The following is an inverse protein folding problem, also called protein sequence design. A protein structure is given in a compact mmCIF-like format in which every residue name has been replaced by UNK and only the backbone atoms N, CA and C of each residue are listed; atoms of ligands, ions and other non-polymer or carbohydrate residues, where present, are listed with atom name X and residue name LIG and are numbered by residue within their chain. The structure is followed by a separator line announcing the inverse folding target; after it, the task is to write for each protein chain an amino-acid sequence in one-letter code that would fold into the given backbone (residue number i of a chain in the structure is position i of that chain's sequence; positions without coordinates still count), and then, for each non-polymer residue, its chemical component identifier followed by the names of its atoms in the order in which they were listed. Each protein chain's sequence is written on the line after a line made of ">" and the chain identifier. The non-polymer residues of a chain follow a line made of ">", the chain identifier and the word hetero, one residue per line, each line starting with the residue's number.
data_IF_574911653467
#
_entry.id   IF_574911653467
#
_cell.length_a   1.000
_cell.length_b   1.000
_cell.length_c   1.000
_cell.angle_alpha   90.00
_cell.angle_beta   90.00
_cell.angle_gamma   90.00
#
_symmetry.space_group_name_H-M   'P 1'
#
loop_
_entity.id
_entity.type
_entity.pdbx_description
1 polymer ?
#
# COMPACT_ATOMS: atom_id res chain seq x y z
N UNK A 1 -6.92 34.64 6.37
CA UNK A 1 -7.56 33.65 6.76
C UNK A 1 -7.92 31.97 5.77
N UNK A 2 -7.16 31.02 6.66
CA UNK A 2 -6.75 29.60 6.07
C UNK A 2 -8.02 28.95 6.43
N UNK A 3 -8.93 28.81 4.82
CA UNK A 3 -9.38 27.54 4.88
C UNK A 3 -8.85 26.33 5.32
N UNK A 4 -9.60 25.88 6.81
CA UNK A 4 -9.05 24.30 6.70
C UNK A 4 -10.21 23.98 6.15
N UNK A 5 -10.12 22.87 5.03
CA UNK A 5 -10.81 22.21 4.67
C UNK A 5 -10.69 21.02 5.42
N UNK A 6 -11.19 20.64 5.75
CA UNK A 6 -11.11 19.45 6.46
C UNK A 6 -11.16 18.26 5.48
N UNK A 7 -9.94 17.53 4.54
CA UNK A 7 -10.03 16.36 4.00
C UNK A 7 -10.76 15.80 4.90
N UNK A 8 -12.20 15.26 3.97
CA UNK A 8 -12.17 13.92 4.70
C UNK A 8 -11.62 12.41 4.75
N UNK A 9 -11.13 12.16 5.74
CA UNK A 9 -10.13 11.15 6.19
C UNK A 9 -10.81 9.83 6.76
N UNK A 10 -10.87 8.94 5.77
CA UNK A 10 -11.41 7.65 6.12
C UNK A 10 -10.88 7.01 6.38
N UNK A 11 -11.22 5.52 7.56
CA UNK A 11 -9.82 5.06 8.22
C UNK A 11 -10.28 3.74 8.59
N UNK A 12 -9.26 2.66 8.66
CA UNK A 12 -9.81 1.30 8.74
C UNK A 12 -9.09 0.85 10.12
N UNK A 13 -9.19 0.86 11.45
CA UNK A 13 -8.38 0.72 12.49
C UNK A 13 -8.95 -0.66 13.03
N UNK A 14 -7.77 -1.50 13.46
CA UNK A 14 -7.86 -2.92 14.36
C UNK A 14 -6.75 -2.68 15.09
N UNK A 15 -6.57 -3.87 16.04
CA UNK A 15 -5.57 -3.93 16.79
C UNK A 15 -4.32 -3.02 16.82
N UNK A 16 -3.33 -3.38 16.69
CA UNK A 16 -2.02 -1.46 16.78
C UNK A 16 -1.62 -1.59 15.42
N UNK A 17 -2.76 -1.15 14.64
CA UNK A 17 -2.55 -1.13 13.54
C UNK A 17 -4.25 -0.02 12.69
N UNK A 18 -3.52 1.25 12.23
CA UNK A 18 -5.14 2.27 11.62
C UNK A 18 -4.03 2.34 9.93
N UNK A 19 -5.03 2.31 9.37
CA UNK A 19 -4.63 2.37 8.12
C UNK A 19 -5.84 4.15 7.51
N UNK A 20 -5.30 4.93 6.76
CA UNK A 20 -5.71 5.98 6.72
C UNK A 20 -5.97 6.23 5.54
N UNK A 21 -7.36 6.77 4.80
CA UNK A 21 -7.42 7.20 3.28
C UNK A 21 -7.82 8.57 3.16
N UNK A 22 -6.86 9.56 2.22
CA UNK A 22 -7.34 10.90 2.15
C UNK A 22 -7.47 11.58 0.88
N UNK A 23 -7.84 12.07 0.03
CA UNK A 23 -8.31 12.57 -1.10
C UNK A 23 -7.47 13.53 -1.16
N UNK A 24 -6.63 13.06 -2.25
CA UNK A 24 -5.32 13.92 -2.95
C UNK A 24 -5.44 13.96 -4.13
N UNK A 25 -6.22 15.39 -4.48
CA UNK A 25 -6.26 15.81 -6.20
C UNK A 25 -7.72 14.80 -6.80
N UNK A 26 -7.61 14.38 -7.75
CA UNK A 26 -8.33 13.26 -8.09
C UNK A 26 -8.66 11.80 -7.46
N UNK A 27 -7.33 11.50 -6.45
CA UNK A 27 -7.00 10.25 -6.01
C UNK A 27 -7.42 10.29 -4.88
N UNK A 28 -7.23 8.83 -4.32
CA UNK A 28 -7.00 8.55 -2.52
C UNK A 28 -5.79 8.25 -2.39
N UNK A 29 -5.10 8.92 -1.58
CA UNK A 29 -3.96 8.00 -1.11
C UNK A 29 -3.82 7.48 0.06
N UNK A 30 -3.22 7.02 0.50
CA UNK A 30 -3.20 6.30 2.49
C UNK A 30 -2.04 6.12 2.70
N UNK A 31 -2.27 6.19 4.19
CA UNK A 31 -1.05 6.05 5.23
C UNK A 31 -1.42 5.34 6.46
N UNK A 32 -0.45 4.45 6.25
CA UNK A 32 -0.60 2.87 7.59
C UNK A 32 0.46 3.38 9.13
N UNK A 33 -0.09 3.46 10.07
CA UNK A 33 0.14 4.16 11.44
C UNK A 33 0.42 2.88 11.99
N UNK A 34 1.57 2.94 12.99
CA UNK A 34 1.16 1.85 14.29
C UNK A 34 0.41 2.19 15.70
N UNK A 35 -0.51 2.11 15.90
CA UNK A 35 -1.19 2.74 17.16
C UNK A 35 -0.76 1.59 18.47
N UNK A 36 -0.22 2.19 19.75
CA UNK A 36 0.27 2.29 21.25
C UNK A 36 -0.59 2.85 22.16
N UNK A 37 -1.60 2.36 22.63
CA UNK A 37 -2.35 3.52 23.75
C UNK A 37 -2.65 5.09 22.72
N UNK A 38 -2.35 6.25 23.02
CA UNK A 38 -2.39 7.08 22.68
C UNK A 38 -1.59 7.76 21.74
N UNK A 39 -0.34 6.81 21.69
CA UNK A 39 0.67 7.24 20.52
C UNK A 39 -0.07 6.34 19.29
N UNK A 40 0.27 7.61 17.89
CA UNK A 40 -0.14 7.20 16.58
C UNK A 40 1.07 7.54 16.04
N UNK A 41 1.65 6.54 15.18
CA UNK A 41 3.10 6.87 14.96
C UNK A 41 2.64 6.67 13.12
N UNK A 42 3.19 6.88 12.56
CA UNK A 42 2.48 7.45 10.60
C UNK A 42 4.10 6.37 10.48
N UNK A 43 3.96 5.46 9.74
CA UNK A 43 5.20 4.22 9.31
C UNK A 43 5.35 4.84 7.70
N UNK A 44 4.46 4.45 6.89
CA UNK A 44 4.68 4.73 5.45
C UNK A 44 3.36 5.40 4.93
N UNK A 45 3.72 6.24 4.39
CA UNK A 45 2.32 6.72 3.30
C UNK A 45 2.89 6.81 1.73
N UNK A 46 1.50 6.37 1.10
CA UNK A 46 1.63 6.24 -0.11
C UNK A 46 2.50 7.29 -0.62
N UNK A 47 2.96 7.36 -2.26
CA UNK A 47 3.79 7.93 -3.15
C UNK A 47 2.57 8.06 -3.89
N UNK A 48 1.82 9.17 -3.87
CA UNK A 48 0.53 9.39 -5.65
C UNK A 48 1.40 10.19 -6.74
N UNK A 49 1.06 9.69 -7.99
CA UNK A 49 1.10 10.51 -8.76
C UNK A 49 -0.09 11.84 -9.16
N UNK A 50 0.27 12.35 -10.05
CA UNK A 50 -0.94 12.95 -10.56
C UNK A 50 -1.59 12.08 -12.07
N UNK A 51 -2.65 13.36 -12.65
CA UNK A 51 -3.33 12.98 -13.87
C UNK A 51 -2.38 12.92 -15.28
N UNK A 52 -1.46 13.35 -14.92
CA UNK A 52 -0.45 13.74 -16.10
C UNK A 52 0.24 12.01 -16.26
N UNK A 53 0.35 11.38 -14.90
CA UNK A 53 1.35 10.05 -15.11
C UNK A 53 0.16 8.72 -15.57
N UNK A 54 0.28 8.19 -16.56
CA UNK A 54 0.43 6.79 -17.24
C UNK A 54 0.56 5.49 -16.31
N UNK A 55 1.64 5.81 -16.07
CA UNK A 55 1.80 4.58 -14.57
C UNK A 55 2.66 5.15 -13.39
N UNK A 56 1.48 6.29 -12.67
CA UNK A 56 1.87 6.60 -11.28
C UNK A 56 2.92 5.84 -10.32
N UNK A 57 3.15 6.04 -9.73
CA UNK A 57 4.17 5.86 -8.27
C UNK A 57 3.68 4.78 -7.45
N UNK A 58 2.14 4.78 -7.29
CA UNK A 58 0.83 3.72 -6.51
C UNK A 58 -0.37 3.88 -7.72
N UNK A 59 -1.50 2.79 -7.53
CA UNK A 59 -2.24 2.94 -7.78
C UNK A 59 -3.31 3.98 -7.94
N UNK A 60 -3.88 4.42 -9.32
CA UNK A 60 -4.39 6.05 -9.14
C UNK A 60 -6.12 5.86 -8.21
N UNK A 61 -6.39 5.30 -7.25
CA UNK A 61 -7.27 5.23 -6.56
C UNK A 61 -8.30 6.09 -6.88
N UNK A 62 -9.49 6.30 -7.54
CA UNK A 62 -10.51 7.49 -7.34
C UNK A 62 -11.61 7.32 -6.73
N UNK A 63 -11.96 5.78 -6.08
CA UNK A 63 -13.41 5.65 -5.19
C UNK A 63 -12.68 4.59 -4.26
N UNK A 64 -13.45 4.66 -2.76
CA UNK A 64 -12.81 4.09 -1.79
C UNK A 64 -14.40 3.34 -1.32
N UNK A 65 -14.39 2.01 -0.88
CA UNK A 65 -15.53 1.93 -0.90
C UNK A 65 -15.27 0.94 1.01
N UNK A 66 -15.62 0.60 1.98
CA UNK A 66 -15.36 0.41 3.08
C UNK A 66 -16.95 -1.05 3.24
N UNK A 67 -16.03 -2.02 3.36
CA UNK A 67 -17.03 -3.57 3.47
C UNK A 67 -16.94 -4.02 4.61
N UNK A 68 -18.07 -4.97 5.74
CA UNK A 68 -17.62 -6.10 6.97
C UNK A 68 -17.01 -6.94 5.89
N UNK A 69 -15.81 -7.72 6.55
CA UNK A 69 -15.46 -8.68 6.09
C UNK A 69 -15.75 -10.01 7.18
N UNK A 70 -15.55 -11.20 6.97
CA UNK A 70 -15.33 -12.65 7.66
C UNK A 70 -14.77 -12.46 9.66
N UNK A 71 -15.41 -12.47 10.30
CA UNK A 71 -14.84 -12.74 11.81
C UNK A 71 -14.95 -10.87 12.47
N UNK A 72 -15.62 -9.85 11.70
CA UNK A 72 -15.46 -8.49 12.54
C UNK A 72 -14.15 -7.88 11.87
N UNK A 73 -13.30 -8.36 10.80
CA UNK A 73 -12.81 -7.83 10.26
C UNK A 73 -13.56 -6.64 9.34
N UNK A 74 -12.24 -5.56 8.81
CA UNK A 74 -12.97 -4.25 7.94
C UNK A 74 -12.07 -4.47 6.70
N UNK A 75 -12.97 -4.38 4.95
CA UNK A 75 -11.83 -3.97 4.20
C UNK A 75 -12.13 -2.76 3.61
N UNK A 76 -11.52 -2.03 2.78
CA UNK A 76 -11.31 -1.37 2.03
C UNK A 76 -11.06 -1.85 0.73
N UNK A 77 -12.30 -1.34 -0.51
CA UNK A 77 -12.02 -1.49 -1.33
C UNK A 77 -11.96 -0.12 -2.49
N UNK A 78 -10.97 -0.49 -3.49
CA UNK A 78 -10.51 0.96 -3.54
C UNK A 78 -10.43 0.50 -5.56
N UNK A 79 -11.18 1.47 -6.26
CA UNK A 79 -10.62 1.46 -7.47
C UNK A 79 -10.29 2.61 -8.25
N UNK A 80 -9.21 2.15 -9.58
CA UNK A 80 -9.51 3.63 -10.17
C UNK A 80 -8.62 3.25 -11.50
N UNK A 81 -7.95 4.28 -12.53
CA UNK A 81 -7.70 4.37 -13.51
C UNK A 81 -6.98 5.13 -13.74
N UNK A 82 -5.80 4.83 -14.87
CA UNK A 82 -4.89 5.69 -15.73
C UNK A 82 -4.48 5.54 -16.77
N UNK A 83 -4.73 6.46 -17.87
CA UNK A 83 -4.99 6.02 -19.11
C UNK A 83 -6.01 4.96 -19.27
N UNK A 84 -5.83 3.74 -19.77
CA UNK A 84 -6.75 2.67 -20.31
C UNK A 84 -6.61 1.49 -19.12
N UNK A 85 -5.92 1.90 -17.98
CA UNK A 85 -5.53 0.73 -16.93
C UNK A 85 -6.55 0.62 -15.76
N UNK A 86 -7.61 -0.65 -15.68
CA UNK A 86 -7.69 -0.51 -14.82
C UNK A 86 -7.01 -0.47 -13.24
N UNK A 87 -7.11 -0.25 -12.15
CA UNK A 87 -6.22 -0.44 -10.57
C UNK A 87 -7.48 -0.81 -9.70
N UNK A 88 -7.24 -1.70 -9.32
CA UNK A 88 -8.09 -2.12 -7.94
C UNK A 88 -7.41 -2.62 -6.41
N UNK A 89 -7.36 -1.95 -5.49
CA UNK A 89 -7.17 -2.49 -4.65
C UNK A 89 -7.46 -3.24 -3.45
N UNK A 90 -7.57 -3.80 -2.41
CA UNK A 90 -8.08 -4.03 -1.30
C UNK A 90 -7.14 -3.92 -0.20
N UNK A 91 -7.44 -3.47 0.97
CA UNK A 91 -6.75 -3.51 1.89
C UNK A 91 -7.81 -3.89 3.36
N UNK A 92 -6.97 -5.00 3.41
CA UNK A 92 -7.64 -6.04 4.69
C UNK A 92 -6.88 -6.11 6.35
N UNK A 93 -8.12 -5.73 7.21
CA UNK A 93 -7.08 -5.22 8.51
C UNK A 93 -7.19 -6.62 9.30
N UNK A 94 -6.41 -7.01 9.22
CA UNK A 94 -6.54 -8.11 10.55
C UNK A 94 -6.16 -8.08 11.92
N UNK A 95 -7.31 -7.84 12.89
CA UNK A 95 -7.20 -8.03 14.55
C UNK A 95 -6.30 -8.69 15.10
N UNK A 96 -6.34 -9.67 14.36
CA UNK A 96 -5.52 -10.80 15.33
C UNK A 96 -4.35 -11.34 15.19
N UNK A 97 -3.87 -10.64 13.87
CA UNK A 97 -2.58 -10.58 13.68
C UNK A 97 -2.06 -9.43 13.52
N UNK A 98 -2.31 -7.86 14.18
CA UNK A 98 -1.88 -6.74 13.78
C UNK A 98 -1.41 -6.86 12.26
N UNK A 99 -1.93 -7.24 11.53
CA UNK A 99 -1.05 -7.17 9.69
C UNK A 99 -2.28 -6.03 9.10
N UNK A 100 -2.13 -5.48 8.18
CA UNK A 100 -2.68 -5.39 6.46
C UNK A 100 -2.44 -6.06 5.98
N UNK A 101 -3.37 -6.87 4.88
CA UNK A 101 -3.59 -7.39 3.50
C UNK A 101 -3.04 -6.59 2.82
N UNK A 102 -2.36 -6.56 1.76
CA UNK A 102 -2.84 -5.16 0.40
C UNK A 102 -2.81 -6.67 -0.68
N UNK A 103 -3.85 -6.52 -1.45
CA UNK A 103 -4.07 -6.70 -3.12
C UNK A 103 -4.33 -6.32 -3.87
N UNK A 104 -3.50 -5.97 -4.52
CA UNK A 104 -2.97 -4.99 -6.04
C UNK A 104 -3.23 -5.64 -7.11
N UNK A 105 -3.95 -5.23 -8.22
CA UNK A 105 -4.20 -5.37 -9.29
C UNK A 105 -4.41 -4.44 -10.09
N UNK A 106 -3.86 -4.39 -11.68
CA UNK A 106 -3.78 -3.75 -12.68
C UNK A 106 -4.06 -4.65 -13.81
N UNK A 107 -5.35 -4.18 -14.31
CA UNK A 107 -5.78 -4.44 -15.94
C UNK A 107 -5.25 -4.02 -16.70
N UNK A 108 -4.21 -4.60 -17.54
CA UNK A 108 -3.40 -3.73 -18.46
C UNK A 108 -4.63 -3.94 -19.69
N UNK A 109 -4.67 -2.53 -20.33
CA UNK A 109 -5.03 -2.37 -21.91
C UNK A 109 -3.90 -1.93 -22.73
N UNK A 110 -2.59 -1.79 -22.29
CA UNK A 110 -1.42 -1.19 -22.81
C UNK A 110 -0.56 -2.35 -22.45
N UNK A 111 0.72 -2.49 -22.97
CA UNK A 111 1.81 -3.21 -22.32
C UNK A 111 2.59 -1.78 -21.52
N UNK A 112 2.84 -2.09 -20.45
CA UNK A 112 3.93 -1.44 -19.40
C UNK A 112 5.07 -1.28 -19.70
N UNK A 113 5.60 -0.53 -20.89
CA UNK A 113 7.07 -0.73 -21.51
C UNK A 113 8.06 -0.97 -21.14
N UNK A 114 8.18 -1.04 -19.31
CA UNK A 114 8.79 -1.24 -18.31
C UNK A 114 7.40 -2.18 -17.64
N UNK A 115 7.84 -3.33 -17.02
CA UNK A 115 7.46 -4.21 -15.78
C UNK A 115 7.75 -3.17 -14.16
N UNK A 116 8.90 -2.47 -13.94
CA UNK A 116 8.35 -1.32 -13.10
C UNK A 116 7.96 -0.17 -12.94
N UNK A 117 6.88 0.12 -14.02
CA UNK A 117 5.98 1.16 -14.18
C UNK A 117 4.88 0.37 -13.42
N UNK A 118 4.37 -0.42 -12.91
CA UNK A 118 3.44 -1.46 -11.94
C UNK A 118 3.58 -1.10 -11.03
N UNK A 119 3.65 -0.54 -9.60
CA UNK A 119 4.24 -0.02 -8.31
C UNK A 119 3.16 0.28 -7.44
N UNK A 120 3.35 -0.19 -6.42
CA UNK A 120 2.97 0.64 -4.73
C UNK A 120 4.06 1.07 -3.99
N UNK A 121 4.05 2.63 -4.35
CA UNK A 121 5.22 3.46 -3.82
C UNK A 121 5.07 4.02 -1.99
N UNK A 122 6.11 3.87 -1.56
CA UNK A 122 5.67 4.13 0.07
C UNK A 122 6.74 5.47 0.21
N UNK A 123 6.66 6.41 0.87
CA UNK A 123 7.26 6.84 1.85
C UNK A 123 7.41 6.49 3.16
N UNK A 124 8.87 6.08 3.59
CA UNK A 124 8.83 5.46 4.88
C UNK A 124 9.29 6.41 5.85
N UNK A 125 9.15 6.70 7.41
CA UNK A 125 8.76 7.23 8.66
C UNK A 125 9.57 6.19 9.51
N UNK A 126 11.02 5.71 8.97
CA UNK A 126 11.52 5.52 10.01
C UNK A 126 13.33 4.29 9.26
N UNK A 127 13.77 3.86 9.64
CA UNK A 127 15.15 3.17 8.83
C UNK A 127 14.32 1.95 8.34
N UNK A 128 15.24 1.83 7.16
CA UNK A 128 14.39 0.39 6.74
C UNK A 128 16.09 -0.52 6.47
N UNK A 129 15.27 -1.78 6.47
CA UNK A 129 16.42 -2.97 5.70
C UNK A 129 15.85 -3.80 5.15
N UNK A 130 16.39 -4.05 4.10
CA UNK A 130 15.97 -5.19 3.03
C UNK A 130 16.80 -6.49 3.59
N UNK A 131 15.92 -7.53 3.94
CA UNK A 131 16.36 -8.70 3.66
C UNK A 131 15.87 -9.54 2.33
N UNK A 132 16.83 -9.92 1.74
CA UNK A 132 17.07 -10.50 0.24
C UNK A 132 16.60 -11.97 0.48
N UNK A 133 17.48 -12.55 1.42
CA UNK A 133 17.47 -13.91 1.81
C UNK A 133 15.69 -14.38 2.11
N UNK A 134 15.00 -13.91 3.06
CA UNK A 134 13.77 -14.05 3.15
C UNK A 134 12.95 -12.83 2.67
N UNK A 135 13.04 -12.33 1.41
CA UNK A 135 12.45 -11.18 0.78
C UNK A 135 11.17 -10.69 1.31
N UNK A 136 11.73 -9.77 2.50
CA UNK A 136 11.15 -9.40 3.19
C UNK A 136 11.70 -7.24 3.25
N UNK A 137 10.88 -6.62 3.49
CA UNK A 137 11.43 -5.68 4.03
C UNK A 137 11.37 -5.37 5.80
N UNK A 138 12.44 -4.88 6.49
CA UNK A 138 11.93 -4.49 7.63
C UNK A 138 12.43 -2.35 8.08
N UNK A 139 10.93 -2.10 8.71
CA UNK A 139 11.07 -0.93 9.16
C UNK A 139 11.38 -0.70 10.40
N UNK A 140 12.17 0.01 11.13
CA UNK A 140 12.30 0.48 12.21
C UNK A 140 12.12 1.85 12.63
N UNK A 141 10.68 1.94 13.84
CA UNK A 141 10.49 3.00 14.00
C UNK A 141 10.93 2.97 14.97
N UNK A 142 12.11 4.26 15.43
CA UNK A 142 12.59 4.64 16.82
C UNK A 142 11.65 5.27 17.90
N UNK A 143 10.39 5.80 17.59
CA UNK A 143 9.41 6.11 18.36
C UNK A 143 8.38 4.61 18.74
N UNK A 144 8.30 4.14 19.66
CA UNK A 144 7.64 2.77 20.24
C UNK A 144 8.38 1.70 19.92
N UNK A 145 9.34 1.47 19.70
CA UNK A 145 10.04 0.63 19.57
C UNK A 145 9.58 -0.73 18.68
N UNK A 146 8.58 -0.43 17.56
CA UNK A 146 8.08 -1.45 16.97
C UNK A 146 8.68 -1.47 15.41
N UNK A 147 8.75 -2.86 14.91
CA UNK A 147 8.76 -3.06 13.74
C UNK A 147 8.22 -3.06 13.03
N UNK A 148 8.03 -3.09 11.78
CA UNK A 148 6.81 -3.33 10.57
C UNK A 148 7.80 -3.79 9.21
N UNK A 149 7.15 -5.39 9.05
CA UNK A 149 7.90 -6.42 8.27
C UNK A 149 6.62 -6.00 6.76
N UNK A 150 7.08 -5.78 5.74
CA UNK A 150 6.69 -6.10 4.60
C UNK A 150 7.11 -7.29 3.87
N UNK A 151 6.06 -8.04 3.11
CA UNK A 151 6.81 -9.22 2.79
C UNK A 151 5.23 -10.23 1.62
N UNK A 152 5.70 -10.49 0.29
CA UNK A 152 4.52 -10.86 -0.42
C UNK A 152 3.77 -12.19 0.35
N UNK A 153 2.30 -12.06 0.25
CA UNK A 153 2.07 -13.26 0.21
C UNK A 153 2.18 -14.43 -0.24
N UNK A 154 2.29 -15.51 0.36
CA UNK A 154 2.79 -16.54 -0.45
C UNK A 154 2.39 -17.24 -2.11
N UNK A 155 3.47 -17.22 -2.71
CA UNK A 155 3.66 -17.36 -4.38
C UNK A 155 3.41 -16.23 -4.86
N UNK A 156 2.82 -15.23 -4.32
CA UNK A 156 2.95 -14.05 -5.17
C UNK A 156 4.20 -12.64 -5.68
N UNK A 157 4.28 -12.78 -6.84
CA UNK A 157 5.38 -12.49 -7.58
C UNK A 157 5.91 -11.12 -7.48
N UNK A 158 6.21 -10.49 -6.08
CA UNK A 158 6.23 -9.16 -5.88
C UNK A 158 8.10 -9.14 -5.79
N UNK A 159 8.58 -7.71 -6.22
CA UNK A 159 9.83 -7.13 -5.89
C UNK A 159 10.03 -6.17 -4.75
N UNK A 160 11.17 -5.80 -4.48
CA UNK A 160 11.10 -4.62 -3.30
C UNK A 160 12.32 -3.89 -3.47
N UNK A 161 12.00 -2.75 -3.70
CA UNK A 161 13.41 -1.90 -4.30
C UNK A 161 13.24 -0.51 -3.06
N UNK A 162 14.34 -0.20 -2.46
CA UNK A 162 14.84 0.69 -1.55
C UNK A 162 15.68 1.79 -2.04
N UNK A 163 15.21 3.40 -2.17
CA UNK A 163 15.85 4.40 -2.89
C UNK A 163 15.62 5.20 -1.22
N UNK A 164 16.62 5.82 -0.57
CA UNK A 164 16.85 6.85 0.38
C UNK A 164 15.71 6.04 1.64
N UNK A 165 14.30 6.92 1.65
CA UNK A 165 13.47 6.54 2.34
C UNK A 165 12.35 5.97 1.39
N UNK A 166 12.26 5.99 0.08
CA UNK A 166 11.25 5.18 -0.59
C UNK A 166 11.53 3.76 -0.57
N UNK A 167 10.05 3.05 0.13
CA UNK A 167 10.08 1.40 -0.67
C UNK A 167 8.69 1.42 -2.06
N UNK A 168 9.84 0.40 -2.83
CA UNK A 168 8.62 0.42 -4.31
C UNK A 168 8.76 -1.19 -4.09
N UNK A 169 7.31 -1.78 -4.55
CA UNK A 169 6.66 -2.83 -4.89
C UNK A 169 6.46 -3.01 -5.74
N UNK A 170 6.81 -4.01 -6.73
CA UNK A 170 6.23 -4.10 -8.10
C UNK A 170 6.16 -5.76 -8.38
N UNK A 171 4.77 -5.92 -8.85
CA UNK A 171 4.94 -7.47 -9.54
C UNK A 171 5.90 -7.88 -10.24
N UNK A 172 6.61 -8.88 -9.54
CA UNK A 172 7.56 -9.54 -10.86
C UNK A 172 7.07 -9.86 -12.13
N UNK A 173 7.91 -10.13 -13.18
CA UNK A 173 7.01 -10.87 -14.68
C UNK A 173 7.44 -12.06 -14.39
N UNK A 174 6.37 -13.20 -14.79
CA UNK A 174 6.46 -14.85 -15.12
C UNK A 174 6.82 -15.32 -16.33
N UNK A 175 8.10 -15.79 -16.59
CA UNK A 175 8.33 -16.32 -18.29
C UNK A 175 8.10 -14.94 -19.53
N UNK A 176 7.06 -14.70 -20.29
CA UNK A 176 7.24 -13.98 -21.45
C UNK A 176 6.63 -12.43 -20.67
N UNK A 177 6.77 -12.27 -19.67
CA UNK A 177 5.97 -10.86 -19.36
C UNK A 177 5.11 -10.77 -18.20
N UNK A 178 4.31 -10.06 -18.26
CA UNK A 178 3.10 -9.16 -17.14
C UNK A 178 1.85 -10.39 -18.06
N UNK A 179 1.09 -10.79 -17.35
CA UNK A 179 -0.49 -11.23 -17.77
C UNK A 179 -0.90 -9.83 -17.81
N UNK A 180 -2.24 -10.11 -18.56
CA UNK A 180 -3.39 -8.97 -19.10
C UNK A 180 -4.03 -8.46 -17.74
N UNK A 181 -3.57 -9.25 -16.48
CA UNK A 181 -3.91 -8.56 -15.16
C UNK A 181 -3.00 -8.92 -14.34
N UNK A 182 -1.87 -7.75 -14.18
CA UNK A 182 -1.21 -8.05 -13.09
C UNK A 182 -1.02 -7.72 -11.85
N UNK A 183 -0.77 -8.99 -10.55
CA UNK A 183 -1.05 -8.74 -9.36
C UNK A 183 0.02 -9.19 -8.49
N UNK A 184 -0.19 -8.10 -7.59
CA UNK A 184 1.16 -8.19 -6.46
C UNK A 184 0.14 -7.97 -5.02
N UNK A 185 0.10 -9.08 -4.19
CA UNK A 185 -0.28 -9.38 -3.02
C UNK A 185 1.48 -9.28 -1.29
N UNK A 186 1.03 -8.23 -0.77
CA UNK A 186 1.84 -8.28 0.57
C UNK A 186 1.15 -8.20 1.62
N UNK A 187 1.89 -8.44 2.68
CA UNK A 187 1.60 -7.99 4.26
C UNK A 187 2.38 -6.67 4.61
N UNK A 188 1.23 -6.51 5.13
CA UNK A 188 2.36 -4.78 6.18
C UNK A 188 1.94 -5.91 7.45
N UNK A 189 2.98 -6.31 8.44
CA UNK A 189 2.73 -6.36 9.94
C UNK A 189 3.30 -5.89 10.81
N UNK A 190 2.49 -5.13 12.00
CA UNK A 190 3.63 -5.04 13.50
C UNK A 190 3.95 -6.08 13.92
N UNK A 191 5.40 -5.91 14.25
CA UNK A 191 6.28 -7.21 15.25
C UNK A 191 6.80 -5.98 16.17
N UNK A 192 6.33 -6.94 16.97
CA UNK A 192 7.10 -6.71 18.40
C UNK A 192 8.74 -6.81 19.25
#
# INVERSE_FOLDING_TARGET
>A
MQSTLSHEVASLSAGGMRVDFSRSGDRYAHAIYLVDGDAEICVLESVEGDSSDVWPPSPPLQALEFEKWTDGGRLALLVGMAGRNHWSVSAELDPQLDQVVCDVACRLQEDPSEPGNLRSSYRVHGTMELDASNHLVLVHVPEGGCELRVEPVEAAPVDFTIAGDHLVLSPRPEGNGLPRTARWKYVIRRVR
#
